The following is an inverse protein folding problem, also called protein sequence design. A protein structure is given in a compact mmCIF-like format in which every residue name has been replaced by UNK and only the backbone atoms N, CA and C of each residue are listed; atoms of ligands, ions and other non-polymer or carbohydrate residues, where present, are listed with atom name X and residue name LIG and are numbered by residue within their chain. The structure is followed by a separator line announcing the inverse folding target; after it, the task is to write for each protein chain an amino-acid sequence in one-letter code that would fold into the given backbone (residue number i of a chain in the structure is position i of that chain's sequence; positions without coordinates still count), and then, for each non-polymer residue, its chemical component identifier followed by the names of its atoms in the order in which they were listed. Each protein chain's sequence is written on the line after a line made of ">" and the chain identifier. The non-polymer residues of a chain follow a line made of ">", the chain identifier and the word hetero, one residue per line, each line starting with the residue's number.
data_IF_763034293553
#
_entry.id   IF_763034293553
#
_cell.length_a   1.000
_cell.length_b   1.000
_cell.length_c   1.000
_cell.angle_alpha   90.00
_cell.angle_beta   90.00
_cell.angle_gamma   90.00
#
_symmetry.space_group_name_H-M   'P 1'
#
loop_
_entity.id
_entity.type
_entity.pdbx_description
1 polymer ?
#
# COMPACT_ATOMS: atom_id res chain seq x y z
N UNK A 1 38.09 2.97 -6.29
CA UNK A 1 36.84 2.73 -5.84
C UNK A 1 36.55 1.28 -5.84
N UNK A 2 35.89 0.83 -4.31
CA UNK A 2 35.89 -0.58 -4.54
C UNK A 2 34.73 -0.59 -4.75
N UNK A 3 34.47 -2.15 -5.68
CA UNK A 3 33.31 -2.32 -6.22
C UNK A 3 32.25 -2.48 -5.10
N UNK A 4 31.17 -2.15 -4.52
CA UNK A 4 30.24 -3.23 -3.70
C UNK A 4 29.78 -3.73 -4.27
N UNK A 5 30.03 -5.12 -4.44
CA UNK A 5 28.97 -6.15 -4.67
C UNK A 5 27.72 -6.63 -4.04
N UNK A 6 26.85 -6.46 -4.47
CA UNK A 6 25.32 -6.08 -4.36
C UNK A 6 25.38 -7.36 -3.09
N UNK A 7 24.95 -7.18 -1.65
CA UNK A 7 24.90 -8.18 -0.64
C UNK A 7 23.67 -8.96 -1.21
N UNK A 8 23.00 -8.68 -2.11
CA UNK A 8 21.59 -9.14 -1.96
C UNK A 8 21.70 -10.06 -3.56
N UNK A 9 21.67 -11.37 -2.97
CA UNK A 9 21.40 -12.68 -3.75
C UNK A 9 19.67 -12.51 -4.15
N UNK A 10 19.73 -12.19 -5.71
CA UNK A 10 18.18 -12.08 -6.11
C UNK A 10 16.94 -12.27 -4.97
N UNK A 11 15.95 -11.66 -5.17
CA UNK A 11 15.14 -12.15 -3.96
C UNK A 11 14.62 -12.95 -5.03
N UNK A 12 13.72 -14.55 -4.34
CA UNK A 12 13.25 -15.18 -5.38
C UNK A 12 12.03 -14.81 -5.74
N UNK A 13 11.50 -15.00 -7.17
CA UNK A 13 9.95 -14.72 -7.39
C UNK A 13 9.77 -15.97 -6.93
N UNK A 14 8.74 -15.59 -5.56
CA UNK A 14 7.49 -16.35 -5.13
C UNK A 14 6.05 -16.63 -6.14
N UNK A 15 6.20 -16.05 -7.27
CA UNK A 15 4.73 -16.07 -7.90
C UNK A 15 5.11 -17.75 -9.14
N UNK A 16 4.19 -18.31 -8.47
CA UNK A 16 4.08 -19.47 -9.36
C UNK A 16 2.76 -19.60 -10.18
N UNK A 17 2.95 -19.88 -11.30
CA UNK A 17 2.05 -19.22 -12.74
C UNK A 17 1.00 -20.51 -12.66
N UNK A 18 1.91 -21.74 -12.35
CA UNK A 18 0.54 -22.83 -11.79
C UNK A 18 -0.10 -23.06 -10.85
N UNK A 19 0.23 -22.42 -9.90
CA UNK A 19 -0.68 -22.33 -8.29
C UNK A 19 -1.54 -20.82 -8.79
N UNK A 20 -1.04 -20.30 -9.23
CA UNK A 20 -1.83 -18.53 -9.40
C UNK A 20 -3.34 -18.89 -9.94
N UNK A 21 -4.07 -18.13 -9.41
CA UNK A 21 -5.57 -18.52 -9.90
C UNK A 21 -5.45 -17.88 -11.65
N UNK A 22 -6.27 -17.96 -11.70
CA UNK A 22 -7.15 -17.68 -13.56
C UNK A 22 -6.88 -15.87 -13.66
N UNK A 23 -6.26 -15.73 -14.83
CA UNK A 23 -5.95 -14.08 -14.92
C UNK A 23 -7.14 -13.10 -15.21
N UNK A 24 -8.18 -13.91 -15.35
CA UNK A 24 -9.40 -12.90 -15.26
C UNK A 24 -9.79 -12.68 -13.69
N UNK A 25 -9.67 -13.23 -12.99
CA UNK A 25 -9.73 -13.60 -11.78
C UNK A 25 -9.38 -12.18 -10.56
N UNK A 26 -9.44 -11.33 -11.10
CA UNK A 26 -8.74 -10.46 -10.16
C UNK A 26 -8.59 -10.30 -8.41
N UNK A 27 -9.28 -10.61 -8.06
CA UNK A 27 -9.70 -10.62 -6.75
C UNK A 27 -9.39 -11.97 -6.30
N UNK A 28 -9.00 -12.98 -6.56
CA UNK A 28 -8.49 -14.37 -6.27
C UNK A 28 -6.53 -14.28 -6.42
N UNK A 29 -6.39 -13.73 -7.63
CA UNK A 29 -4.65 -13.22 -8.12
C UNK A 29 -4.62 -12.41 -6.45
N UNK A 30 -5.37 -11.12 -6.55
CA UNK A 30 -4.93 -10.28 -5.33
C UNK A 30 -4.88 -10.98 -4.00
N UNK A 31 -5.63 -11.72 -3.69
CA UNK A 31 -5.88 -12.56 -2.49
C UNK A 31 -4.44 -13.65 -2.81
N UNK A 32 -4.19 -14.32 -3.40
CA UNK A 32 -2.86 -15.17 -3.63
C UNK A 32 -1.47 -14.41 -3.73
N UNK A 33 -1.27 -12.94 -4.16
CA UNK A 33 -0.08 -12.06 -4.25
C UNK A 33 0.24 -12.06 -2.29
N UNK A 34 -1.51 -11.87 -1.56
CA UNK A 34 -1.04 -11.30 -0.01
C UNK A 34 -0.71 -12.02 0.60
N UNK A 35 -0.70 -13.64 0.08
CA UNK A 35 -0.80 -14.46 0.59
C UNK A 35 1.02 -14.95 0.86
N UNK A 36 1.52 -14.75 -0.31
CA UNK A 36 2.62 -14.61 -0.91
C UNK A 36 3.34 -13.45 0.10
N UNK A 37 3.18 -12.53 0.48
CA UNK A 37 4.12 -11.29 1.02
C UNK A 37 3.50 -11.67 2.40
N UNK A 38 2.71 -12.11 3.05
CA UNK A 38 2.10 -12.53 4.35
C UNK A 38 2.40 -13.40 5.20
N UNK A 39 3.12 -14.55 3.73
CA UNK A 39 4.06 -15.63 4.60
C UNK A 39 5.47 -14.97 4.82
N UNK A 40 6.08 -14.26 4.04
CA UNK A 40 7.30 -13.67 4.62
C UNK A 40 6.87 -13.01 5.44
N UNK A 41 7.35 -13.09 6.87
CA UNK A 41 7.46 -12.22 7.54
C UNK A 41 8.92 -10.97 8.09
N UNK A 42 9.52 -11.05 7.77
CA UNK A 42 10.41 -10.26 7.14
C UNK A 42 9.76 -8.93 6.31
N UNK A 43 8.74 -9.44 5.69
CA UNK A 43 8.18 -8.43 4.76
C UNK A 43 7.05 -7.72 5.01
N UNK A 44 6.25 -8.58 5.71
CA UNK A 44 4.87 -8.33 6.10
C UNK A 44 4.26 -8.91 7.71
N UNK A 45 4.84 -7.96 8.63
CA UNK A 45 4.61 -8.03 9.78
C UNK A 45 2.98 -9.19 10.41
N UNK A 46 2.57 -9.60 11.27
CA UNK A 46 0.86 -9.54 11.64
C UNK A 46 0.53 -8.42 11.65
N UNK A 47 -0.64 -8.45 10.95
CA UNK A 47 -1.86 -7.17 10.52
C UNK A 47 -1.55 -5.74 10.00
N UNK A 48 0.14 -5.95 9.32
CA UNK A 48 0.62 -4.83 9.07
C UNK A 48 0.40 -4.96 7.23
N UNK A 49 0.38 -3.74 6.89
CA UNK A 49 0.68 -3.97 5.25
C UNK A 49 -1.29 -4.22 5.00
N UNK A 50 -0.93 -3.68 3.61
CA UNK A 50 -1.75 -3.97 2.74
C UNK A 50 -2.17 -3.87 0.92
N UNK A 51 -2.46 -5.07 0.41
CA UNK A 51 -2.56 -4.72 -1.13
C UNK A 51 -3.33 -4.33 -1.89
N UNK A 52 -3.64 -4.15 -2.81
CA UNK A 52 -5.21 -3.61 -3.76
C UNK A 52 -4.85 -3.88 -5.21
N UNK A 53 -5.67 -4.16 -5.72
CA UNK A 53 -5.63 -4.56 -7.37
C UNK A 53 -7.17 -3.51 -7.89
N UNK A 54 -6.63 -2.76 -8.94
CA UNK A 54 -7.89 -1.98 -9.53
C UNK A 54 -7.91 -2.60 -10.85
N UNK A 55 -9.39 -2.43 -11.11
CA UNK A 55 -9.85 -3.47 -12.52
C UNK A 55 -11.61 -2.96 -12.44
N UNK A 56 -12.47 -3.96 -12.82
CA UNK A 56 -13.46 -3.27 -13.50
C UNK A 56 -14.03 -4.50 -12.54
N UNK A 57 -15.75 -4.29 -12.02
CA UNK A 57 -16.70 -5.11 -11.54
C UNK A 57 -17.94 -4.46 -11.72
N UNK A 58 -19.10 -5.13 -11.70
CA UNK A 58 -20.31 -5.29 -11.58
C UNK A 58 -21.29 -4.28 -10.28
N UNK A 59 -21.88 -2.82 -10.18
CA UNK A 59 -22.48 -2.61 -9.20
C UNK A 59 -23.71 -3.20 -9.01
N UNK A 60 -24.58 -2.28 -7.97
CA UNK A 60 -25.37 -3.27 -7.44
C UNK A 60 -26.79 -2.74 -8.77
N UNK A 61 -26.70 -2.47 -9.96
CA UNK A 61 -27.66 -1.86 -11.04
C UNK A 61 -27.10 -2.82 -12.21
N UNK A 62 -25.80 -3.72 -11.77
CA UNK A 62 -25.39 -4.88 -13.24
C UNK A 62 -24.74 -4.00 -13.79
N UNK A 63 -24.38 -2.62 -13.92
CA UNK A 63 -23.31 -1.90 -14.33
C UNK A 63 -21.55 -1.95 -13.87
N UNK A 64 -20.84 -2.43 -14.91
CA UNK A 64 -19.80 -2.24 -15.15
C UNK A 64 -18.73 -0.91 -14.88
N UNK A 65 -18.68 -0.78 -13.58
CA UNK A 65 -17.82 0.22 -12.95
C UNK A 65 -16.21 0.08 -12.83
N UNK A 66 -15.50 1.04 -13.10
CA UNK A 66 -14.26 0.88 -12.27
C UNK A 66 -13.83 0.83 -10.78
N UNK A 67 -13.23 -0.19 -10.42
CA UNK A 67 -13.21 -1.12 -8.77
C UNK A 67 -11.17 -0.47 -8.61
N UNK A 68 -11.33 -0.63 -7.61
CA UNK A 68 -10.12 -0.87 -6.40
C UNK A 68 -10.57 -2.00 -5.30
N UNK A 69 -10.07 -2.86 -5.52
CA UNK A 69 -10.05 -3.84 -4.51
C UNK A 69 -8.91 -3.84 -3.54
N UNK A 70 -9.24 -3.23 -2.24
CA UNK A 70 -8.22 -2.88 -1.35
C UNK A 70 -8.22 -3.86 -0.41
N UNK A 71 -7.01 -4.69 0.62
CA UNK A 71 -7.52 -4.81 1.76
C UNK A 71 -7.81 -4.15 3.10
N UNK A 72 -8.78 -4.34 3.50
CA UNK A 72 -10.20 -4.07 4.62
C UNK A 72 -9.16 -3.84 5.90
N UNK A 73 -9.59 -3.17 7.47
CA UNK A 73 -8.92 -3.23 8.37
C UNK A 73 -8.79 -4.25 9.77
N UNK A 74 -7.38 -4.91 9.40
CA UNK A 74 -7.74 -5.62 10.98
C UNK A 74 -7.06 -7.32 10.88
N UNK A 75 -6.60 -7.53 9.36
CA UNK A 75 -6.69 -8.75 8.97
C UNK A 75 -5.70 -9.20 8.53
N UNK A 76 -4.77 -10.35 8.64
CA UNK A 76 -3.41 -10.61 8.55
C UNK A 76 -2.89 -10.59 6.74
N UNK A 77 -2.27 -10.28 6.24
CA UNK A 77 -2.16 -10.82 4.36
C UNK A 77 -2.13 -12.54 4.82
N UNK A 78 -1.08 -13.14 5.50
CA UNK A 78 -0.83 -14.31 5.59
C UNK A 78 -2.33 -15.12 5.19
N UNK A 79 -3.21 -14.90 6.15
CA UNK A 79 -4.22 -15.54 6.34
C UNK A 79 -5.79 -14.91 6.05
N UNK A 80 -6.02 -13.89 5.45
CA UNK A 80 -6.98 -13.52 5.28
C UNK A 80 -7.67 -14.20 3.90
N UNK A 81 -9.34 -13.89 4.08
CA UNK A 81 -9.83 -14.23 2.91
C UNK A 81 -10.30 -13.44 1.74
N UNK A 82 -10.89 -13.59 1.46
CA UNK A 82 -11.66 -12.88 -0.34
C UNK A 82 -12.65 -11.41 0.59
N UNK A 83 -13.07 -12.26 1.91
CA UNK A 83 -14.22 -11.15 2.41
C UNK A 83 -13.68 -10.39 3.43
N UNK A 84 -12.28 -9.88 3.42
CA UNK A 84 -11.59 -9.07 4.08
C UNK A 84 -11.16 -8.00 3.07
N UNK A 85 -11.46 -8.52 1.72
CA UNK A 85 -11.24 -7.17 0.91
C UNK A 85 -12.71 -5.79 0.63
N UNK A 86 -12.31 -5.16 0.14
CA UNK A 86 -13.58 -3.86 0.18
C UNK A 86 -13.23 -3.35 -1.12
N UNK A 87 -14.09 -3.63 -1.98
CA UNK A 87 -14.21 -3.02 -3.55
C UNK A 87 -15.14 -1.77 -2.95
N UNK A 88 -14.40 -0.60 -3.94
CA UNK A 88 -14.35 0.84 -3.82
C UNK A 88 -14.27 0.91 -5.39
N UNK A 89 -15.69 1.98 -5.65
CA UNK A 89 -16.13 2.69 -7.02
C UNK A 89 -14.80 4.04 -6.87
N UNK A 90 -13.61 3.60 -8.49
CA UNK A 90 -12.61 4.21 -8.17
C UNK A 90 -13.25 5.40 -8.32
N UNK A 91 -13.71 5.93 -9.66
CA UNK A 91 -14.25 6.91 -10.20
C UNK A 91 -15.05 7.70 -9.11
N UNK A 92 -15.40 7.68 -8.29
CA UNK A 92 -16.18 8.28 -7.08
C UNK A 92 -15.10 8.34 -5.57
N UNK A 93 -13.63 7.63 -6.05
CA UNK A 93 -12.45 8.03 -4.82
C UNK A 93 -11.84 9.00 -5.80
N UNK A 94 -11.41 8.55 -6.66
CA UNK A 94 -10.88 9.54 -7.45
C UNK A 94 -10.52 11.31 -7.51
N UNK A 95 -11.66 11.64 -7.44
CA UNK A 95 -12.23 13.02 -7.07
C UNK A 95 -11.52 13.61 -5.66
N UNK A 96 -10.98 12.89 -4.78
CA UNK A 96 -10.36 13.19 -3.72
C UNK A 96 -8.85 13.52 -3.87
N UNK A 97 -8.22 13.08 -5.15
CA UNK A 97 -6.82 13.59 -5.31
C UNK A 97 -6.92 15.42 -5.16
N UNK A 98 -7.88 15.97 -5.89
CA UNK A 98 -7.64 17.56 -5.74
C UNK A 98 -8.23 18.46 -4.57
N UNK A 99 -8.11 17.39 -3.53
CA UNK A 99 -8.77 18.09 -1.85
C UNK A 99 -7.91 18.49 -1.63
N UNK A 100 -7.93 20.06 -0.95
CA UNK A 100 -6.87 20.28 0.03
C UNK A 100 -6.61 19.50 0.99
N UNK A 101 -7.37 19.20 1.55
CA UNK A 101 -7.75 18.53 3.42
C UNK A 101 -8.65 17.91 3.81
N UNK A 102 -8.51 17.15 4.50
CA UNK A 102 -9.78 15.59 4.63
C UNK A 102 -9.66 15.00 6.41
N UNK A 103 -9.72 15.38 7.30
CA UNK A 103 -10.45 14.39 8.59
C UNK A 103 -10.51 13.15 8.15
N UNK A 104 -10.31 12.54 9.11
CA UNK A 104 -10.09 10.84 9.36
C UNK A 104 -11.62 10.69 9.13
N UNK A 105 -12.43 11.48 9.94
CA UNK A 105 -13.62 10.89 10.05
C UNK A 105 -14.30 10.94 8.64
N UNK A 106 -13.89 12.53 8.15
CA UNK A 106 -14.66 13.15 6.68
C UNK A 106 -14.49 11.44 5.79
N UNK A 107 -13.23 11.50 5.61
CA UNK A 107 -11.89 10.36 5.13
C UNK A 107 -13.43 8.63 5.23
N UNK A 108 -13.38 8.70 6.39
CA UNK A 108 -14.14 7.20 6.46
C UNK A 108 -15.46 7.26 6.36
N UNK A 109 -15.92 8.24 6.05
CA UNK A 109 -18.10 8.64 6.03
C UNK A 109 -17.83 8.89 3.94
N UNK A 110 -16.97 8.90 3.46
CA UNK A 110 -17.16 9.46 2.27
C UNK A 110 -16.27 7.71 1.72
N UNK A 111 -15.39 7.08 1.88
CA UNK A 111 -15.24 6.22 1.56
C UNK A 111 -16.53 4.69 1.85
N UNK A 112 -16.92 5.09 2.86
CA UNK A 112 -18.15 3.83 2.91
C UNK A 112 -19.43 4.40 1.81
N UNK A 113 -19.34 5.59 1.10
CA UNK A 113 -20.53 5.43 0.22
C UNK A 113 -19.75 5.07 -1.12
N UNK A 114 -18.07 5.19 -1.18
CA UNK A 114 -17.74 4.36 -2.15
C UNK A 114 -17.59 2.82 -2.27
N UNK A 115 -18.13 1.78 -1.31
CA UNK A 115 -18.36 1.00 -1.55
C UNK A 115 -19.05 0.30 -2.69
N UNK A 116 -18.87 -0.78 -3.07
CA UNK A 116 -19.70 -1.27 -3.75
C UNK A 116 -20.92 -2.26 -3.30
N UNK A 117 -20.47 -2.84 -1.79
CA UNK A 117 -21.49 -3.28 -1.47
C UNK A 117 -21.13 -2.80 -0.01
N UNK A 118 -22.15 -2.16 0.94
CA UNK A 118 -22.26 -1.81 2.20
C UNK A 118 -21.64 -2.91 3.07
N UNK A 119 -22.20 -3.62 2.86
CA UNK A 119 -21.90 -4.55 4.48
C UNK A 119 -19.99 -5.34 3.84
N UNK A 120 -19.75 -4.80 3.08
CA UNK A 120 -18.16 -5.15 2.65
C UNK A 120 -17.43 -4.18 4.43
N UNK A 121 -16.07 -5.03 4.36
CA UNK A 121 -15.47 -4.23 5.37
C UNK A 121 -15.25 -2.92 5.49
N UNK A 122 -14.85 -2.28 6.83
CA UNK A 122 -14.42 -1.19 6.89
C UNK A 122 -13.15 -0.77 5.84
N UNK A 123 -13.15 0.61 5.14
CA UNK A 123 -11.70 0.82 4.56
C UNK A 123 -10.51 0.74 5.23
N UNK A 124 -9.54 0.65 5.35
CA UNK A 124 -8.42 0.75 6.12
C UNK A 124 -8.19 2.41 5.76
N UNK A 125 -7.35 3.48 6.92
CA UNK A 125 -7.16 4.56 6.45
C UNK A 125 -5.90 5.12 5.70
N UNK A 126 -5.54 3.63 5.05
CA UNK A 126 -4.57 3.77 4.03
C UNK A 126 -5.49 3.70 2.26
N UNK A 127 -6.29 3.31 2.65
CA UNK A 127 -6.89 3.09 1.27
C UNK A 127 -6.57 4.37 0.17
N UNK A 128 -6.71 4.88 0.44
CA UNK A 128 -6.75 6.99 -0.37
C UNK A 128 -4.96 6.30 -0.77
N UNK A 129 -4.07 5.99 0.26
CA UNK A 129 -2.69 5.71 -0.95
C UNK A 129 -2.83 4.74 -2.24
N UNK A 130 -3.71 3.67 -2.00
CA UNK A 130 -3.78 2.74 -2.83
C UNK A 130 -4.23 3.36 -4.27
N UNK A 131 -5.37 4.20 -3.97
CA UNK A 131 -6.11 4.84 -4.81
C UNK A 131 -5.18 5.73 -5.86
N UNK A 132 -4.42 6.92 -4.97
CA UNK A 132 -3.97 7.69 -5.73
C UNK A 132 -2.45 7.10 -6.36
N UNK A 133 -1.56 5.89 -6.00
CA UNK A 133 -1.09 5.43 -7.13
C UNK A 133 -1.36 5.31 -8.05
N UNK A 134 -1.18 5.37 -9.31
CA UNK A 134 -1.53 5.29 -10.76
C UNK A 134 -1.00 3.96 -10.96
N UNK A 135 -0.79 3.03 -9.84
CA UNK A 135 -0.27 1.67 -10.69
C UNK A 135 -1.70 0.39 -10.32
N UNK A 136 -1.91 -0.34 -11.21
CA UNK A 136 -2.97 -1.38 -11.13
C UNK A 136 -2.65 -1.91 -10.40
N UNK A 137 -1.55 -2.54 -9.55
CA UNK A 137 -1.10 -3.18 -8.27
C UNK A 137 -0.30 -2.13 -7.36
N UNK A 138 -0.95 -2.06 -6.20
CA UNK A 138 0.04 -1.73 -4.93
C UNK A 138 -0.22 -2.80 -3.82
N UNK A 139 1.62 -2.69 -3.48
CA UNK A 139 1.51 -3.36 -2.52
C UNK A 139 2.20 -2.31 -1.14
N UNK A 140 1.50 -2.78 -0.27
CA UNK A 140 2.17 -1.59 1.08
C UNK A 140 2.53 -2.87 2.04
N UNK A 141 4.17 -2.56 2.51
CA UNK A 141 4.46 -3.56 3.21
C UNK A 141 5.38 -3.00 4.24
N UNK A 142 5.30 -3.74 5.83
CA UNK A 142 6.60 -3.26 6.50
C UNK A 142 7.93 -4.08 6.69
N UNK A 143 8.85 -4.06 5.67
CA UNK A 143 10.24 -5.09 5.63
C UNK A 143 10.78 -4.78 7.15
N UNK A 144 10.92 -5.48 8.01
CA UNK A 144 12.24 -5.45 8.85
C UNK A 144 13.43 -4.21 8.51
N UNK A 145 13.99 -4.48 7.59
CA UNK A 145 15.22 -3.65 7.51
C UNK A 145 15.11 -2.74 6.81
N UNK A 146 13.76 -2.40 5.90
CA UNK A 146 13.56 -0.94 5.75
C UNK A 146 13.21 -0.06 6.93
N UNK A 147 12.36 -1.00 7.67
CA UNK A 147 12.60 -0.23 8.84
C UNK A 147 13.26 0.39 9.89
N UNK A 148 14.13 -0.37 10.21
CA UNK A 148 15.42 -0.07 10.10
C UNK A 148 16.45 0.88 9.78
N UNK A 149 16.56 1.00 8.61
CA UNK A 149 16.91 2.03 7.91
C UNK A 149 16.08 3.31 7.90
N UNK A 150 14.53 3.12 7.89
CA UNK A 150 13.91 4.26 7.97
C UNK A 150 13.77 5.04 9.30
N UNK A 151 13.81 4.13 10.18
CA UNK A 151 14.15 4.57 11.61
C UNK A 151 15.77 5.19 12.17
N UNK A 152 16.53 5.12 11.35
CA UNK A 152 18.13 6.01 11.46
C UNK A 152 17.96 7.35 11.56
N UNK A 153 18.56 8.55 11.86
CA UNK A 153 18.64 9.84 11.93
C UNK A 153 19.51 10.19 10.26
N UNK A 154 19.59 8.89 10.03
CA UNK A 154 20.20 9.22 8.34
C UNK A 154 19.15 8.40 7.43
N UNK A 155 18.49 7.81 7.81
CA UNK A 155 17.27 7.21 7.05
C UNK A 155 17.16 7.66 5.43
N UNK A 156 17.49 9.19 4.81
CA UNK A 156 17.01 9.45 4.15
C UNK A 156 17.86 9.11 3.22
N UNK A 157 19.38 9.55 3.83
CA UNK A 157 20.87 9.12 3.08
C UNK A 157 20.75 7.89 3.21
N UNK A 158 20.84 6.90 3.53
CA UNK A 158 20.89 5.45 3.23
C UNK A 158 19.83 5.03 2.54
N UNK A 159 18.69 5.21 2.90
CA UNK A 159 17.69 4.72 1.39
C UNK A 159 18.26 5.25 0.35
N UNK A 160 18.26 6.77 0.06
CA UNK A 160 19.53 7.06 -1.53
C UNK A 160 20.40 6.21 -1.92
N UNK A 161 21.75 5.79 -0.60
CA UNK A 161 23.07 5.01 -0.96
C UNK A 161 22.50 3.42 -1.21
N UNK A 162 21.55 3.17 -0.82
CA UNK A 162 20.79 1.64 -1.14
C UNK A 162 20.09 1.38 -2.49
N UNK A 163 19.08 2.86 -3.11
CA UNK A 163 18.33 2.24 -3.68
C UNK A 163 18.10 3.08 -5.19
N UNK A 164 18.79 3.93 -4.64
CA UNK A 164 19.13 5.34 -5.55
C UNK A 164 17.74 5.77 -6.27
N UNK A 165 17.32 6.18 -7.47
CA UNK A 165 16.01 6.41 -8.20
C UNK A 165 15.47 5.89 -8.20
N UNK A 166 14.89 4.01 -7.83
CA UNK A 166 14.13 3.63 -7.57
C UNK A 166 13.70 3.57 -6.33
N UNK A 167 13.81 4.54 -5.58
CA UNK A 167 12.89 4.92 -3.81
C UNK A 167 12.52 5.83 -4.21
N UNK A 168 11.50 6.17 -3.60
CA UNK A 168 11.02 8.12 -3.13
C UNK A 168 11.33 8.09 -1.63
N UNK A 169 11.61 9.18 -1.00
CA UNK A 169 11.78 9.36 0.53
C UNK A 169 10.80 9.98 0.28
N UNK A 170 9.59 9.74 1.62
CA UNK A 170 8.42 10.28 2.22
C UNK A 170 9.11 10.74 3.79
N UNK A 171 9.32 11.82 3.78
CA UNK A 171 9.54 12.12 5.74
C UNK A 171 7.99 11.77 6.71
N UNK A 172 8.17 11.58 7.70
CA UNK A 172 7.16 10.50 8.65
C UNK A 172 6.10 11.71 8.27
N UNK A 173 4.74 11.43 7.91
CA UNK A 173 3.53 11.49 8.17
C UNK A 173 2.77 10.84 8.66
N UNK A 174 1.82 11.39 9.31
CA UNK A 174 0.85 10.19 9.90
C UNK A 174 -0.16 9.63 9.22
N UNK A 175 -0.28 8.50 9.06
CA UNK A 175 -1.45 7.76 7.78
C UNK A 175 -2.47 8.37 7.92
N UNK A 176 -3.02 8.27 6.52
CA UNK A 176 -4.55 9.29 6.67
C UNK A 176 -4.40 10.13 5.14
N UNK A 177 -5.14 11.05 4.91
CA UNK A 177 -5.61 11.77 3.93
C UNK A 177 -4.50 12.38 3.51
N UNK A 178 -3.37 13.24 4.25
CA UNK A 178 -2.28 13.81 3.78
C UNK A 178 -1.02 13.22 3.07
N UNK A 179 -1.19 11.66 4.06
CA UNK A 179 0.21 10.57 3.34
C UNK A 179 -0.25 10.42 2.15
N UNK A 180 -1.26 10.04 1.74
CA UNK A 180 -2.09 9.54 0.63
C UNK A 180 -1.79 10.90 -0.48
N UNK A 181 -2.03 11.95 -0.08
CA UNK A 181 -1.53 12.96 -1.32
C UNK A 181 0.03 12.87 -1.95
N UNK A 182 0.52 12.92 -0.77
CA UNK A 182 2.09 12.91 -0.99
C UNK A 182 2.85 11.25 -1.76
N UNK A 183 2.05 10.72 -1.46
CA UNK A 183 2.30 9.51 -2.06
C UNK A 183 1.93 9.60 -3.58
N UNK A 184 0.87 10.11 -3.85
CA UNK A 184 0.17 10.34 -5.51
C UNK A 184 1.14 11.02 -5.80
N UNK A 185 1.69 12.15 -5.51
CA UNK A 185 2.31 13.54 -5.68
C UNK A 185 3.82 12.53 -6.45
N UNK A 186 4.44 12.32 -5.54
CA UNK A 186 5.48 11.60 -5.65
C UNK A 186 5.83 10.59 -6.53
N UNK A 187 4.62 9.76 -7.22
CA UNK A 187 4.13 9.33 -8.56
C UNK A 187 3.78 10.04 -10.01
N UNK A 188 2.87 11.05 -9.64
CA UNK A 188 2.99 12.42 -10.57
C UNK A 188 4.15 12.75 -11.19
N UNK A 189 5.38 12.84 -10.69
CA UNK A 189 6.99 13.58 -10.75
C UNK A 189 7.45 12.55 -11.65
N UNK A 190 6.79 11.48 -12.32
CA UNK A 190 7.03 10.77 -13.58
C UNK A 190 8.35 9.28 -12.72
N UNK A 191 8.27 9.33 -11.54
CA UNK A 191 9.00 8.04 -10.96
C UNK A 191 8.69 6.46 -11.31
N UNK A 192 9.59 6.01 -11.68
CA UNK A 192 8.88 4.30 -11.89
C UNK A 192 8.48 4.24 -11.10
N UNK A 193 7.35 2.87 -11.53
CA UNK A 193 6.73 1.86 -10.57
C UNK A 193 6.75 1.39 -10.05
N UNK A 194 8.35 1.26 -9.43
CA UNK A 194 8.77 0.22 -8.56
C UNK A 194 9.02 1.22 -7.17
N UNK A 195 8.30 2.02 -6.56
CA UNK A 195 8.66 3.11 -5.74
C UNK A 195 8.48 2.25 -4.17
N UNK A 196 9.21 2.25 -3.25
CA UNK A 196 9.57 2.21 -2.45
C UNK A 196 9.27 3.32 -1.26
N UNK A 197 7.83 3.74 -0.51
CA UNK A 197 7.52 4.62 0.10
C UNK A 197 8.42 4.25 1.38
N UNK A 198 9.28 5.07 2.21
CA UNK A 198 9.79 4.94 3.49
C UNK A 198 9.31 5.88 4.27
N UNK A 199 8.82 5.69 5.16
CA UNK A 199 7.54 6.29 6.13
C UNK A 199 8.68 5.98 7.08
N UNK A 200 9.56 7.19 7.78
CA UNK A 200 10.01 6.91 9.63
C UNK A 200 9.32 7.67 10.00
N UNK A 201 9.39 7.31 11.48
CA UNK A 201 9.06 8.36 12.81
C UNK A 201 10.41 8.90 13.43
N UNK A 202 9.89 9.99 13.13
CA UNK A 202 11.10 11.47 14.17
C UNK A 202 11.37 10.52 15.02
N UNK A 203 12.61 10.29 14.95
CA UNK A 203 13.29 10.06 16.40
C UNK A 203 13.42 11.06 17.36
N UNK A 204 13.49 12.38 17.16
CA UNK A 204 12.73 13.17 18.18
C UNK A 204 11.74 12.87 18.92
N UNK A 205 10.29 12.82 18.92
CA UNK A 205 9.45 12.29 19.82
C UNK A 205 9.42 10.99 20.76
N UNK A 206 10.59 10.12 20.28
CA UNK A 206 10.91 8.99 20.86
C UNK A 206 11.98 9.14 22.44
N UNK A 207 12.29 9.78 22.28
CA UNK A 207 13.31 10.86 23.61
C UNK A 207 12.35 10.97 24.46
N UNK A 208 11.01 11.84 24.28
CA UNK A 208 10.36 12.53 25.36
C UNK A 208 8.92 11.47 25.99
N UNK A 209 9.54 10.23 25.99
CA UNK A 209 8.44 8.90 26.63
C UNK A 209 9.34 7.83 27.62
N UNK A 210 10.39 8.24 27.88
CA UNK A 210 11.30 7.30 28.78
C UNK A 210 11.77 8.32 30.02
N UNK A 211 11.08 9.14 30.39
CA UNK A 211 11.26 9.65 31.97
C UNK A 211 10.25 10.34 32.65
#
# INVERSE_FOLDING_TARGET
>A
MRSVTPLIDSVADLWDSHAAPPADDLLAQLLYASHLLGANRAVANFGGGNTSAKGTALDHTGRAVPVMWVKGSGSDLATMGAEHFTGLRLDEVLPLVGREAMSDGEMVAYLARCQLDPAMPRCSIETLLHAFVPAPHVHHTHPDGINVLAGTADGERLVRECFGDSAAWIPYIRPGFTLSVQVGDAFDQGRDASLVEISCRDSRSAATRCA
#
